data_IF_406540267380
#
_entry.id   IF_406540267380
#
_cell.length_a   1.000
_cell.length_b   1.000
_cell.length_c   1.000
_cell.angle_alpha   90.00
_cell.angle_beta   90.00
_cell.angle_gamma   90.00
#
_symmetry.space_group_name_H-M   'P 1'
#
loop_
_entity.id
_entity.type
_entity.pdbx_description
1 polymer ?
#
# COMPACT_ATOMS: atom_id res chain seq x y z
N UNK A 1 21.11 20.73 -2.53
CA UNK A 1 20.33 19.37 -1.83
C UNK A 1 21.30 18.67 -1.93
N UNK A 2 21.84 18.33 -0.83
CA UNK A 2 23.01 16.81 -0.40
C UNK A 2 22.19 15.87 -0.07
N UNK A 3 22.60 14.87 -0.46
CA UNK A 3 22.14 13.24 -0.97
C UNK A 3 23.28 12.66 0.33
N UNK A 4 22.80 11.79 1.03
CA UNK A 4 23.76 10.91 2.28
C UNK A 4 23.25 9.48 1.51
N UNK A 5 24.18 8.30 1.33
CA UNK A 5 23.42 7.10 1.21
C UNK A 5 23.44 6.83 2.48
N UNK A 6 22.63 6.08 3.45
CA UNK A 6 22.13 4.81 4.20
C UNK A 6 22.06 3.91 4.46
N UNK A 7 23.11 2.98 5.05
CA UNK A 7 23.06 1.61 5.25
C UNK A 7 21.72 1.58 6.08
N UNK A 8 21.08 0.82 5.63
CA UNK A 8 19.62 0.47 6.39
C UNK A 8 19.94 -1.84 6.69
N UNK A 9 20.79 -2.11 5.79
CA UNK A 9 20.90 -4.02 6.07
C UNK A 9 20.79 -4.41 7.64
N UNK A 10 21.31 -3.68 7.80
CA UNK A 10 21.26 -4.00 9.66
C UNK A 10 19.94 -3.89 10.55
N UNK A 11 18.76 -2.31 10.17
CA UNK A 11 17.91 -2.30 10.46
C UNK A 11 16.71 -3.57 10.44
N UNK A 12 16.71 -3.85 11.65
CA UNK A 12 15.51 -5.29 11.77
C UNK A 12 14.13 -4.47 11.55
N UNK A 13 13.67 -3.84 12.07
CA UNK A 13 12.33 -2.60 12.59
C UNK A 13 12.96 -1.59 12.61
N UNK A 14 11.35 -0.54 12.40
CA UNK A 14 11.18 0.51 13.27
C UNK A 14 10.15 0.81 13.88
N UNK A 15 9.83 0.65 15.30
CA UNK A 15 8.46 1.49 15.70
C UNK A 15 8.53 2.79 16.31
N UNK A 16 7.65 3.28 16.78
CA UNK A 16 7.41 4.60 17.33
C UNK A 16 6.34 4.91 18.83
N UNK A 17 6.46 5.76 19.69
CA UNK A 17 5.99 5.98 20.69
C UNK A 17 6.55 6.76 21.23
N UNK A 18 5.51 7.85 20.94
CA UNK A 18 5.24 9.67 21.58
C UNK A 18 5.67 10.40 20.47
N UNK A 19 7.33 10.48 20.94
CA UNK A 19 8.65 11.30 20.24
C UNK A 19 9.47 10.59 20.16
N UNK A 20 9.80 9.37 19.93
CA UNK A 20 10.66 8.46 19.99
C UNK A 20 10.34 7.67 19.02
N UNK A 21 11.97 7.18 17.99
CA UNK A 21 11.97 6.46 17.30
C UNK A 21 12.42 5.01 17.97
N UNK A 22 12.10 3.63 17.78
CA UNK A 22 12.36 2.85 18.47
C UNK A 22 12.95 1.82 17.22
N UNK A 23 14.25 1.46 17.04
CA UNK A 23 15.09 0.74 16.25
C UNK A 23 15.33 -0.63 16.70
N UNK A 24 15.02 -1.11 15.83
CA UNK A 24 15.84 -3.03 15.84
C UNK A 24 17.10 -2.79 15.09
N UNK A 25 18.21 -3.49 15.28
CA UNK A 25 19.32 -3.59 15.37
C UNK A 25 19.92 -5.11 15.07
N UNK A 26 20.05 -5.40 14.11
CA UNK A 26 21.15 -6.33 14.05
C UNK A 26 22.27 -6.04 14.24
N UNK A 27 23.17 -6.63 15.08
CA UNK A 27 24.48 -6.99 15.26
C UNK A 27 25.11 -7.86 14.75
N UNK A 28 24.36 -9.31 14.59
CA UNK A 28 24.77 -10.30 14.18
C UNK A 28 24.57 -11.77 15.20
N UNK A 29 24.89 -11.47 16.30
CA UNK A 29 24.64 -12.32 17.68
C UNK A 29 23.43 -11.97 18.31
N UNK A 30 22.84 -10.64 18.66
CA UNK A 30 22.30 -10.10 19.60
C UNK A 30 21.52 -9.16 18.40
N UNK A 31 19.99 -8.96 18.72
CA UNK A 31 19.75 -7.15 18.52
C UNK A 31 19.26 -6.72 19.39
N UNK A 32 19.65 -5.37 19.15
CA UNK A 32 19.86 -4.51 20.05
C UNK A 32 18.73 -3.25 19.56
N UNK A 33 18.23 -2.85 21.12
CA UNK A 33 16.60 -1.82 20.92
C UNK A 33 16.93 -0.23 20.72
N UNK A 34 17.33 0.77 20.30
CA UNK A 34 17.79 2.01 20.43
C UNK A 34 16.54 2.82 20.29
N UNK A 35 16.58 3.74 21.14
CA UNK A 35 15.51 4.93 21.08
C UNK A 35 16.23 6.15 20.59
N UNK A 36 15.45 7.11 19.81
CA UNK A 36 16.29 7.87 19.54
C UNK A 36 14.84 9.46 19.07
N UNK A 37 15.05 10.43 19.96
CA UNK A 37 14.56 11.14 19.93
C UNK A 37 13.75 11.84 18.64
N UNK A 38 12.82 11.82 18.22
CA UNK A 38 12.69 12.46 16.72
C UNK A 38 11.11 12.88 16.77
N UNK A 39 10.68 13.48 15.42
CA UNK A 39 9.55 14.48 15.44
C UNK A 39 7.95 13.07 14.86
N UNK A 40 7.18 13.19 15.51
CA UNK A 40 6.08 11.79 14.47
C UNK A 40 6.13 12.21 13.57
N UNK A 41 6.48 12.92 12.39
CA UNK A 41 6.76 13.12 11.09
C UNK A 41 7.31 12.49 10.50
N UNK A 42 8.61 12.09 11.39
CA UNK A 42 9.85 11.10 10.72
C UNK A 42 8.94 9.37 10.67
N UNK A 43 8.69 9.02 11.55
CA UNK A 43 7.75 8.00 11.75
C UNK A 43 7.30 7.63 10.21
N UNK A 44 5.87 8.85 9.97
CA UNK A 44 5.32 8.61 9.07
C UNK A 44 5.98 8.68 7.28
N UNK A 45 7.10 9.68 7.31
CA UNK A 45 8.13 9.63 6.55
C UNK A 45 8.71 8.32 5.76
N UNK A 46 9.16 7.22 7.19
CA UNK A 46 9.84 6.26 6.88
C UNK A 46 8.50 5.06 6.58
N UNK A 47 7.84 5.27 6.59
CA UNK A 47 6.23 4.97 6.15
C UNK A 47 6.38 4.81 4.93
N UNK A 48 5.92 6.28 4.54
CA UNK A 48 6.29 6.32 2.79
C UNK A 48 7.22 6.26 2.16
N UNK A 49 8.41 5.78 3.22
CA UNK A 49 9.74 5.51 1.91
C UNK A 49 9.36 4.07 2.03
N UNK A 50 9.48 3.28 2.99
CA UNK A 50 9.03 1.95 2.97
C UNK A 50 7.89 1.64 2.06
N UNK A 51 6.77 1.85 1.90
CA UNK A 51 5.60 2.04 0.58
C UNK A 51 6.67 2.29 -1.07
N UNK A 52 6.99 3.04 -0.86
CA UNK A 52 7.89 3.32 -1.50
C UNK A 52 9.08 2.35 -2.58
N UNK A 53 9.66 1.97 -1.00
CA UNK A 53 10.82 0.92 -1.95
C UNK A 53 10.17 -0.12 -1.56
N UNK A 54 9.22 -0.52 -1.09
CA UNK A 54 8.12 -2.20 -1.13
C UNK A 54 7.95 -2.46 -2.50
N UNK A 55 7.91 -1.75 -3.44
CA UNK A 55 7.07 -1.93 -4.92
C UNK A 55 5.41 -1.79 -4.76
N UNK A 56 5.18 -0.72 -4.21
CA UNK A 56 3.85 -0.34 -4.33
C UNK A 56 2.57 -1.02 -4.83
N UNK A 57 2.56 -1.87 -3.65
CA UNK A 57 1.26 -2.96 -3.51
C UNK A 57 0.32 -2.07 -3.65
N UNK A 58 -0.64 -2.46 -4.40
CA UNK A 58 -2.63 -1.42 -4.35
C UNK A 58 -3.00 -2.64 -3.30
N UNK A 59 -3.26 -2.39 -2.36
CA UNK A 59 -4.18 -3.49 -1.55
C UNK A 59 -5.60 -3.49 -2.08
N UNK A 60 -6.06 -5.04 -2.41
CA UNK A 60 -7.01 -4.57 -2.72
C UNK A 60 -8.44 -4.88 -1.83
N UNK A 61 -9.32 -4.64 -2.17
CA UNK A 61 -10.37 -4.50 -1.21
C UNK A 61 -11.66 -5.31 -1.48
N UNK A 62 -12.11 -6.57 -0.90
CA UNK A 62 -13.61 -7.36 -1.77
C UNK A 62 -14.65 -6.27 -1.25
N UNK A 63 -15.60 -6.74 -2.55
CA UNK A 63 -16.80 -5.74 -2.74
C UNK A 63 -18.24 -6.78 -2.61
N UNK A 64 -19.07 -6.61 -2.58
CA UNK A 64 -20.27 -7.19 -2.64
C UNK A 64 -21.20 -6.84 -4.08
N UNK A 65 -20.52 -7.65 -5.23
CA UNK A 65 -20.67 -7.08 -6.38
C UNK A 65 -21.06 -8.17 -7.55
N UNK A 66 -22.23 -8.55 -8.43
CA UNK A 66 -22.46 -9.20 -9.29
C UNK A 66 -20.86 -9.21 -10.19
N UNK A 67 -20.30 -7.72 -10.32
CA UNK A 67 -19.71 -7.50 -11.66
C UNK A 67 -18.10 -7.62 -11.00
N UNK A 68 -17.89 -7.26 -10.18
CA UNK A 68 -16.22 -7.17 -9.19
C UNK A 68 -16.18 -8.08 -8.28
N UNK A 69 -14.88 -8.33 -8.10
CA UNK A 69 -14.72 -9.49 -6.81
C UNK A 69 -13.82 -8.11 -5.51
N UNK A 70 -13.22 -7.47 -6.33
CA UNK A 70 -12.59 -6.47 -5.68
C UNK A 70 -11.99 -5.60 -6.08
N UNK A 71 -11.95 -3.91 -5.88
CA UNK A 71 -11.58 -2.76 -5.97
C UNK A 71 -10.09 -2.67 -5.45
N UNK A 72 -9.25 -1.20 -5.79
CA UNK A 72 -8.14 -1.06 -4.99
C UNK A 72 -7.48 -0.04 -5.30
N UNK A 73 -7.27 1.14 -4.81
CA UNK A 73 -6.84 2.47 -5.33
C UNK A 73 -5.57 2.92 -4.82
N UNK A 74 -4.41 3.36 -5.30
CA UNK A 74 -3.70 4.39 -5.12
C UNK A 74 -3.19 5.81 -5.64
N UNK A 75 -3.59 6.19 -4.77
CA UNK A 75 -3.83 8.05 -4.34
C UNK A 75 -2.84 8.50 -4.50
N UNK A 76 -1.45 7.57 -4.59
CA UNK A 76 -0.38 8.79 -4.85
C UNK A 76 -0.10 8.72 -6.46
N UNK A 77 -0.15 7.56 -7.15
CA UNK A 77 -0.48 7.26 -8.64
C UNK A 77 -1.78 7.55 -9.36
N UNK A 78 -2.70 7.93 -8.34
CA UNK A 78 -4.13 7.81 -9.34
C UNK A 78 -4.43 7.02 -9.75
N UNK A 79 -4.54 5.80 -9.79
CA UNK A 79 -4.61 4.68 -10.05
C UNK A 79 -6.03 3.83 -9.43
N UNK A 80 -7.19 3.35 -10.20
CA UNK A 80 -8.05 2.07 -9.50
C UNK A 80 -7.62 0.86 -9.94
N UNK A 81 -7.46 -0.26 -9.32
CA UNK A 81 -7.46 -1.84 -9.90
C UNK A 81 -8.97 -2.03 -9.39
N UNK A 82 -9.47 -2.94 -10.54
CA UNK A 82 -10.84 -3.65 -10.48
C UNK A 82 -10.45 -4.56 -10.77
N UNK A 83 -10.47 -5.85 -10.22
CA UNK A 83 -10.74 -7.61 -10.29
C UNK A 83 -12.22 -7.71 -10.27
N UNK A 84 -12.57 -8.25 -11.23
CA UNK A 84 -13.61 -8.83 -11.93
C UNK A 84 -13.76 -10.21 -11.58
N UNK A 85 -15.05 -10.76 -11.16
CA UNK A 85 -15.16 -12.42 -10.33
C UNK A 85 -14.93 -13.35 -11.89
N UNK A 86 -14.44 -12.70 -13.05
CA UNK A 86 -14.02 -13.69 -14.00
C UNK A 86 -12.32 -13.61 -13.98
N UNK A 87 -11.75 -12.91 -12.95
CA UNK A 87 -10.16 -13.10 -12.51
C UNK A 87 -9.29 -12.25 -13.24
N UNK A 88 -10.36 -11.47 -14.16
CA UNK A 88 -9.32 -10.40 -14.70
C UNK A 88 -9.38 -9.35 -14.17
N UNK A 89 -8.16 -8.51 -14.12
CA UNK A 89 -7.87 -7.11 -13.32
C UNK A 89 -7.27 -6.18 -14.07
N UNK A 90 -8.21 -4.89 -14.31
CA UNK A 90 -7.90 -3.83 -15.03
C UNK A 90 -7.39 -2.78 -14.14
N UNK A 91 -6.00 -1.67 -14.16
CA UNK A 91 -5.72 -1.46 -14.00
C UNK A 91 -6.12 -0.07 -15.05
N UNK A 92 -7.02 1.34 -13.62
CA UNK A 92 -7.36 2.72 -14.65
C UNK A 92 -6.15 3.71 -14.48
N UNK A 93 -6.06 4.46 -15.16
CA UNK A 93 -5.02 5.73 -14.55
C UNK A 93 -5.59 7.07 -14.90
N UNK A 94 -5.29 7.82 -13.71
CA UNK A 94 -5.59 9.43 -13.53
C UNK A 94 -7.10 9.28 -13.29
N UNK A 95 -7.38 8.38 -12.31
CA UNK A 95 -8.68 8.39 -11.61
C UNK A 95 -8.18 9.05 -10.24
N UNK A 96 -9.54 10.16 -10.12
CA UNK A 96 -9.31 10.97 -8.70
C UNK A 96 -9.56 10.20 -7.72
N UNK A 97 -9.02 10.90 -6.13
CA UNK A 97 -9.28 10.23 -5.13
C UNK A 97 -11.20 9.98 -4.62
N UNK A 98 -11.60 11.14 -5.37
CA UNK A 98 -12.84 11.16 -5.69
C UNK A 98 -14.07 10.37 -6.12
N UNK A 99 -13.31 9.98 -7.42
CA UNK A 99 -14.43 8.69 -8.08
C UNK A 99 -14.41 7.80 -7.25
N UNK A 100 -12.48 7.20 -6.75
CA UNK A 100 -12.51 6.11 -6.00
C UNK A 100 -13.42 5.97 -4.73
N UNK A 101 -13.65 7.22 -3.86
CA UNK A 101 -14.41 6.98 -2.90
C UNK A 101 -15.77 6.70 -3.33
N UNK A 102 -16.74 7.53 -4.39
CA UNK A 102 -18.19 7.23 -4.48
C UNK A 102 -18.18 6.16 -5.29
N UNK A 103 -16.90 5.15 -6.00
CA UNK A 103 -17.11 3.97 -6.55
C UNK A 103 -16.95 2.75 -5.58
N UNK A 104 -16.54 3.48 -4.02
CA UNK A 104 -16.23 2.51 -2.71
C UNK A 104 -17.69 2.25 -2.64
N UNK A 105 -18.05 3.61 -1.76
CA UNK A 105 -19.33 3.56 -0.97
C UNK A 105 -20.86 3.49 -1.96
N UNK A 106 -20.31 3.68 -3.09
CA UNK A 106 -21.55 3.42 -4.00
C UNK A 106 -22.72 2.12 -3.64
N UNK A 107 -23.87 2.17 -3.42
CA UNK A 107 -25.00 0.89 -3.52
C UNK A 107 -25.27 0.18 -4.58
N UNK A 108 -23.77 0.27 -5.41
CA UNK A 108 -23.79 -0.69 -6.20
C UNK A 108 -22.76 -0.51 -7.26
N UNK A 109 -21.64 -1.57 -6.91
CA UNK A 109 -20.54 -0.92 -7.43
C UNK A 109 -20.32 -0.84 -8.81
N UNK A 110 -21.36 -2.09 -9.26
CA UNK A 110 -21.55 -2.42 -10.82
C UNK A 110 -22.44 -1.08 -11.94
N UNK A 111 -23.42 -0.71 -11.13
CA UNK A 111 -23.90 0.58 -11.87
C UNK A 111 -22.95 2.16 -11.96
N UNK A 112 -21.81 2.13 -11.00
CA UNK A 112 -21.08 2.90 -10.69
C UNK A 112 -20.14 2.77 -11.90
N UNK A 113 -19.12 1.72 -12.10
CA UNK A 113 -18.45 1.52 -12.44
C UNK A 113 -18.63 1.68 -14.22
N UNK A 114 -20.15 1.26 -14.69
CA UNK A 114 -20.20 1.17 -15.63
C UNK A 114 -20.76 2.79 -16.42
N UNK A 115 -21.19 3.47 -15.60
CA UNK A 115 -21.51 4.64 -15.94
C UNK A 115 -20.51 6.50 -15.44
N UNK A 116 -19.06 5.88 -14.65
CA UNK A 116 -18.53 7.09 -14.40
C UNK A 116 -16.85 6.26 -14.71
N UNK A 117 -16.85 5.16 -15.08
CA UNK A 117 -15.14 4.34 -14.94
C UNK A 117 -14.90 3.74 -16.61
N UNK A 118 -16.40 3.63 -17.02
CA UNK A 118 -16.16 2.36 -18.26
C UNK A 118 -16.24 3.13 -19.35
N UNK A 119 -14.86 3.27 -19.78
CA UNK A 119 -14.54 4.00 -21.28
C UNK A 119 -14.36 5.47 -20.73
N UNK A 120 -14.60 5.66 -19.78
CA UNK A 120 -14.19 7.26 -19.21
C UNK A 120 -12.47 7.29 -18.77
N UNK A 121 -11.78 6.44 -18.74
CA UNK A 121 -10.15 6.08 -18.31
C UNK A 121 -9.63 5.41 -19.60
N UNK A 122 -8.18 5.97 -19.56
CA UNK A 122 -7.17 5.23 -19.91
C UNK A 122 -6.95 3.75 -19.14
N UNK A 123 -7.20 2.73 -20.07
CA UNK A 123 -7.05 1.16 -18.70
C UNK A 123 -6.16 0.31 -19.85
N UNK A 124 -5.45 -0.73 -18.69
CA UNK A 124 -4.83 -2.12 -19.12
C UNK A 124 -4.97 -3.07 -18.87
N UNK A 125 -4.96 -4.01 -18.79
CA UNK A 125 -5.21 -5.50 -18.33
C UNK A 125 -4.05 -5.56 -17.98
N UNK A 126 -3.71 -5.81 -16.34
CA UNK A 126 -2.88 -6.65 -15.48
C UNK A 126 -3.10 -8.13 -15.44
N UNK A 127 -1.74 -8.96 -15.67
CA UNK A 127 -1.54 -10.48 -15.29
C UNK A 127 -0.72 -10.42 -13.82
N UNK A 128 -1.72 -11.11 -12.92
CA UNK A 128 -1.08 -11.15 -11.59
C UNK A 128 0.56 -11.69 -11.06
N UNK A 129 1.00 -11.86 -12.00
CA UNK A 129 2.43 -12.33 -11.85
C UNK A 129 3.41 -10.89 -11.26
N UNK A 130 2.66 -9.82 -11.37
CA UNK A 130 3.67 -8.93 -10.54
C UNK A 130 3.91 -8.64 -9.40
N UNK A 131 3.10 -9.14 -8.67
CA UNK A 131 2.61 -8.34 -6.94
C UNK A 131 2.97 -9.91 -6.16
N UNK A 132 3.61 -10.40 -6.46
CA UNK A 132 3.61 -11.73 -5.37
C UNK A 132 5.27 -12.08 -4.53
N UNK A 133 5.59 -10.92 -3.73
CA UNK A 133 6.59 -10.82 -3.05
C UNK A 133 6.61 -9.86 -2.08
N UNK A 134 6.38 -10.00 -0.59
CA UNK A 134 6.20 -9.69 0.48
C UNK A 134 5.37 -10.25 1.74
N UNK A 135 5.65 -11.22 2.45
CA UNK A 135 4.82 -11.82 3.21
C UNK A 135 5.18 -11.11 4.82
N UNK A 136 4.14 -10.86 5.57
CA UNK A 136 4.09 -10.04 6.59
C UNK A 136 4.83 -11.35 7.83
N UNK A 137 5.33 -10.33 8.80
CA UNK A 137 5.82 -11.46 10.35
C UNK A 137 4.82 -10.84 11.33
N UNK A 138 3.95 -11.76 11.78
CA UNK A 138 3.59 -11.70 13.06
C UNK A 138 4.37 -12.00 14.10
N UNK A 139 4.84 -10.94 15.05
CA UNK A 139 5.40 -11.75 16.13
C UNK A 139 4.76 -11.70 17.70
N UNK A 140 4.13 -13.21 17.94
CA UNK A 140 3.03 -13.34 19.44
C UNK A 140 4.57 -12.85 20.02
N UNK A 141 3.72 -11.55 20.77
CA UNK A 141 4.63 -11.45 22.12
C UNK A 141 4.01 -12.41 23.13
N UNK A 142 4.84 -13.48 23.39
CA UNK A 142 5.07 -14.20 25.09
C UNK A 142 4.94 -12.84 26.16
N UNK A 143 3.89 -13.72 27.27
CA UNK A 143 3.94 -13.01 28.32
C UNK A 143 5.05 -13.26 29.36
#
# INVERSE_FOLDING_TARGET
MKLNKIDLTKIVAVGHEQDKLGLLIDRGKDVEYVEISAPTAAYQGLQQVNNLAAGKTITREPVNSSMAAAIAYNQTEKKLQVEFLSGSVYQYDNVEAEIWQELRYSDSTGKYYNSRIKGQYSCQRIDEETVAESGTFEIKKKP
#
